data_IF_440898983487
#
_entry.id   IF_440898983487
#
_cell.length_a   1.000
_cell.length_b   1.000
_cell.length_c   1.000
_cell.angle_alpha   90.00
_cell.angle_beta   90.00
_cell.angle_gamma   90.00
#
_symmetry.space_group_name_H-M   'P 1'
#
loop_
_entity.id
_entity.type
_entity.pdbx_description
1 polymer ?
#
# COMPACT_ATOMS: atom_id res chain seq x y z
N UNK A 1 -10.70 26.76 -27.37
CA UNK A 1 -10.67 25.45 -26.62
C UNK A 1 -9.66 25.03 -25.43
N UNK A 2 -10.48 25.14 -24.28
CA UNK A 2 -9.78 24.83 -22.73
C UNK A 2 -9.59 23.27 -23.05
N UNK A 3 -8.18 23.05 -22.85
CA UNK A 3 -7.85 21.73 -22.87
C UNK A 3 -8.61 20.80 -21.66
N UNK A 4 -9.24 19.78 -21.87
CA UNK A 4 -9.83 19.14 -20.87
C UNK A 4 -8.86 18.98 -19.53
N UNK A 5 -9.57 19.45 -18.75
CA UNK A 5 -8.62 19.06 -17.16
C UNK A 5 -8.11 17.90 -17.23
N UNK A 6 -6.60 17.70 -17.50
CA UNK A 6 -6.13 16.29 -16.94
C UNK A 6 -6.20 16.01 -15.21
N UNK A 7 -7.89 15.56 -15.28
CA UNK A 7 -7.69 15.24 -14.24
C UNK A 7 -8.70 13.20 -13.87
N UNK A 8 -7.70 13.05 -13.00
CA UNK A 8 -7.92 11.40 -12.89
C UNK A 8 -8.44 11.50 -11.62
N UNK A 9 -9.35 10.24 -11.66
CA UNK A 9 -9.40 9.92 -9.90
C UNK A 9 -8.95 8.24 -9.50
N UNK A 10 -8.41 8.06 -8.47
CA UNK A 10 -7.72 6.89 -8.10
C UNK A 10 -8.29 5.87 -7.09
N UNK A 11 -9.17 4.89 -7.29
CA UNK A 11 -9.78 4.49 -6.24
C UNK A 11 -8.89 3.05 -5.65
N UNK A 12 -8.77 2.89 -4.10
CA UNK A 12 -7.96 2.24 -3.71
C UNK A 12 -8.64 1.62 -2.70
N UNK A 13 -8.91 0.30 -2.17
CA UNK A 13 -9.33 -0.62 -0.73
C UNK A 13 -8.05 -1.47 -0.83
N UNK A 14 -7.41 -1.21 0.71
CA UNK A 14 -6.17 -1.66 0.93
C UNK A 14 -6.17 -3.11 1.80
N UNK A 15 -5.09 -4.23 1.85
CA UNK A 15 -6.02 -5.40 2.53
C UNK A 15 -6.16 -5.40 4.14
N UNK A 16 -6.41 -4.09 4.55
CA UNK A 16 -7.12 -3.80 6.07
C UNK A 16 -8.24 -3.92 5.72
N UNK A 17 -8.74 -3.88 4.69
CA UNK A 17 -9.93 -3.83 4.46
C UNK A 17 -11.34 -3.00 5.31
N UNK A 18 -10.86 -1.81 5.60
CA UNK A 18 -11.13 -0.99 6.41
C UNK A 18 -12.36 0.09 6.11
N UNK A 19 -11.77 -0.10 4.26
CA UNK A 19 -12.82 1.26 3.11
C UNK A 19 -11.95 1.41 1.89
N UNK A 20 -12.64 2.03 1.69
CA UNK A 20 -12.14 2.92 0.34
C UNK A 20 -11.61 4.18 0.38
N UNK A 21 -10.42 4.45 -0.44
CA UNK A 21 -9.88 5.73 -0.46
C UNK A 21 -10.09 6.43 -1.99
N UNK A 22 -11.13 7.33 -2.34
CA UNK A 22 -11.67 7.82 -3.39
C UNK A 22 -10.22 9.12 -3.45
N UNK A 23 -9.17 9.31 -4.56
CA UNK A 23 -8.63 10.29 -4.75
C UNK A 23 -8.88 11.31 -5.90
N UNK A 24 -8.54 12.36 -6.04
CA UNK A 24 -8.65 13.43 -7.18
C UNK A 24 -7.54 14.07 -7.44
N UNK A 25 -6.68 13.72 -8.21
CA UNK A 25 -5.68 13.93 -8.69
C UNK A 25 -5.55 14.98 -10.28
N UNK A 26 -5.20 16.14 -10.21
CA UNK A 26 -5.05 16.53 -11.44
C UNK A 26 -3.16 16.17 -12.26
N UNK A 27 -2.80 15.53 -13.04
CA UNK A 27 -1.63 15.08 -13.56
C UNK A 27 -1.00 15.72 -14.90
N UNK A 28 -0.21 16.23 -14.42
CA UNK A 28 0.47 16.65 -15.75
C UNK A 28 1.04 16.11 -16.73
N UNK A 29 0.92 16.76 -18.19
CA UNK A 29 1.92 15.93 -19.31
C UNK A 29 3.27 15.19 -18.77
N UNK A 30 3.94 15.61 -17.86
CA UNK A 30 5.31 15.20 -17.27
C UNK A 30 5.14 14.02 -16.08
N UNK A 31 3.80 13.90 -15.53
CA UNK A 31 3.18 12.80 -14.99
C UNK A 31 3.54 13.04 -13.34
N UNK A 32 3.98 14.48 -13.28
CA UNK A 32 3.83 15.28 -12.17
C UNK A 32 2.17 15.08 -11.35
N UNK A 33 1.65 14.40 -10.13
CA UNK A 33 0.52 14.43 -9.37
C UNK A 33 0.12 15.60 -8.42
N UNK A 34 -0.87 16.00 -8.20
CA UNK A 34 -1.23 17.19 -7.61
C UNK A 34 -2.69 16.78 -6.77
N UNK A 35 -2.82 16.25 -5.76
CA UNK A 35 -3.75 15.92 -4.75
C UNK A 35 -4.73 17.34 -4.88
N UNK A 36 -6.30 16.95 -5.46
CA UNK A 36 -7.33 18.27 -5.54
C UNK A 36 -8.03 18.35 -4.83
N UNK A 37 -9.29 16.62 -4.34
CA UNK A 37 -9.46 16.53 -3.11
C UNK A 37 -9.43 15.11 -3.33
N UNK A 38 -10.08 14.58 -1.38
CA UNK A 38 -10.27 12.84 -1.50
C UNK A 38 -11.47 12.63 -0.70
N UNK A 39 -11.73 11.35 -0.40
CA UNK A 39 -12.92 11.08 0.50
C UNK A 39 -12.58 9.70 0.73
N UNK A 40 -12.59 9.25 1.89
CA UNK A 40 -12.24 7.82 2.60
C UNK A 40 -13.93 7.56 3.11
N UNK A 41 -14.43 6.30 2.70
CA UNK A 41 -15.68 6.16 3.27
C UNK A 41 -15.33 4.55 3.83
N UNK A 42 -15.93 3.91 4.78
CA UNK A 42 -15.67 2.35 5.24
C UNK A 42 -16.44 1.34 4.54
N UNK A 43 -15.80 0.33 4.16
CA UNK A 43 -16.85 -0.75 3.55
C UNK A 43 -18.36 -1.27 4.08
N UNK A 44 -19.40 -0.89 4.09
CA UNK A 44 -20.61 -1.52 4.57
C UNK A 44 -19.81 -2.60 5.17
N UNK A 45 -20.54 -3.57 6.59
CA UNK A 45 -20.17 -4.80 7.26
C UNK A 45 -20.85 -6.11 6.26
N UNK A 46 -21.81 -5.96 5.40
CA UNK A 46 -21.92 -7.08 4.60
C UNK A 46 -20.86 -6.91 3.72
N UNK A 47 -20.47 -6.06 3.09
CA UNK A 47 -19.42 -6.40 1.69
C UNK A 47 -17.87 -6.49 2.68
N UNK A 48 -17.85 -5.99 3.56
CA UNK A 48 -16.32 -6.31 4.07
C UNK A 48 -16.46 -7.67 4.97
N UNK A 49 -17.33 -8.26 5.38
CA UNK A 49 -17.64 -9.63 5.60
C UNK A 49 -17.35 -10.55 4.44
N UNK A 50 -18.15 -10.29 2.93
CA UNK A 50 -18.04 -11.26 2.21
C UNK A 50 -15.90 -11.17 1.36
N UNK A 51 -15.98 -9.99 1.81
CA UNK A 51 -14.29 -10.19 0.89
C UNK A 51 -13.42 -10.39 1.96
N UNK A 52 -14.09 -10.45 3.19
CA UNK A 52 -12.82 -11.53 4.36
C UNK A 52 -13.58 -12.86 4.16
N UNK A 53 -14.04 -13.42 3.88
CA UNK A 53 -14.79 -14.49 3.56
C UNK A 53 -14.46 -15.41 2.45
N UNK A 54 -14.15 -14.52 1.19
CA UNK A 54 -13.76 -14.67 0.06
C UNK A 54 -11.88 -15.24 0.31
N UNK A 55 -11.17 -14.37 1.22
CA UNK A 55 -9.81 -14.32 1.69
C UNK A 55 -9.62 -16.54 1.91
N UNK A 56 -10.75 -17.13 2.20
CA UNK A 56 -10.63 -18.74 2.39
C UNK A 56 -11.42 -19.81 1.27
N UNK A 57 -11.02 -20.01 0.87
CA UNK A 57 -11.50 -21.52 0.00
C UNK A 57 -13.06 -21.72 0.77
N UNK A 58 -14.09 -21.70 0.40
CA UNK A 58 -15.42 -21.59 0.28
C UNK A 58 -16.74 -22.24 -0.53
N UNK A 59 -18.09 -22.76 -0.31
CA UNK A 59 -18.68 -23.14 -1.37
C UNK A 59 -19.32 -21.60 -2.23
N UNK A 60 -19.10 -22.07 -3.38
CA UNK A 60 -19.81 -21.00 -4.82
C UNK A 60 -18.85 -19.76 -4.29
N UNK A 61 -17.88 -19.93 -4.80
CA UNK A 61 -16.87 -19.01 -4.29
C UNK A 61 -17.15 -17.80 -5.84
N UNK A 62 -17.21 -18.29 -6.90
CA UNK A 62 -17.47 -17.60 -8.16
C UNK A 62 -18.41 -16.71 -7.83
N UNK A 63 -20.05 -17.16 -7.31
CA UNK A 63 -20.82 -16.28 -7.60
C UNK A 63 -21.17 -15.47 -6.36
N UNK A 64 -20.54 -15.91 -5.59
CA UNK A 64 -20.20 -14.51 -4.01
C UNK A 64 -19.40 -13.73 -4.19
N UNK A 65 -18.35 -14.05 -5.71
CA UNK A 65 -17.03 -13.08 -5.27
C UNK A 65 -17.56 -11.74 -6.52
N UNK A 66 -18.65 -12.74 -8.06
CA UNK A 66 -18.95 -11.76 -8.95
C UNK A 66 -20.25 -11.06 -7.71
N UNK A 67 -21.44 -11.15 -6.82
CA UNK A 67 -21.99 -10.38 -6.46
C UNK A 67 -20.83 -9.22 -5.32
N UNK A 68 -19.77 -9.49 -4.78
CA UNK A 68 -18.91 -8.67 -4.16
C UNK A 68 -18.13 -7.90 -5.05
N UNK A 69 -18.35 -8.05 -6.31
CA UNK A 69 -17.41 -7.50 -7.37
C UNK A 69 -18.30 -6.03 -7.45
N UNK A 70 -19.84 -6.73 -7.58
CA UNK A 70 -21.16 -5.31 -7.97
C UNK A 70 -21.08 -4.95 -6.74
N UNK A 71 -21.34 -5.39 -5.86
CA UNK A 71 -21.30 -4.37 -4.48
C UNK A 71 -20.02 -3.40 -4.21
N UNK A 72 -18.96 -3.86 -4.58
CA UNK A 72 -17.55 -2.82 -4.71
C UNK A 72 -17.96 -1.89 -5.87
N UNK A 73 -18.33 -2.36 -7.04
CA UNK A 73 -18.13 -1.41 -7.55
C UNK A 73 -19.24 -0.26 -7.51
N UNK A 74 -20.30 -0.39 -6.97
CA UNK A 74 -21.64 0.60 -6.54
C UNK A 74 -20.78 0.75 -5.46
N UNK A 75 -20.47 0.38 -4.41
CA UNK A 75 -19.82 1.22 -3.54
C UNK A 75 -18.55 2.72 -4.08
N UNK A 76 -17.32 1.86 -4.65
CA UNK A 76 -16.67 2.75 -5.72
C UNK A 76 -17.84 4.52 -6.41
N UNK A 77 -18.77 3.67 -6.63
CA UNK A 77 -19.36 4.77 -7.29
C UNK A 77 -20.02 5.58 -6.69
N UNK A 78 -20.38 5.33 -5.28
CA UNK A 78 -20.71 6.28 -4.29
C UNK A 78 -19.98 7.34 -3.73
N UNK A 79 -18.60 6.81 -3.77
CA UNK A 79 -17.28 7.30 -3.38
C UNK A 79 -16.93 8.46 -3.70
N UNK A 80 -17.16 8.33 -5.32
CA UNK A 80 -16.57 8.89 -6.72
C UNK A 80 -17.64 10.14 -6.78
N UNK A 81 -18.90 9.81 -6.37
CA UNK A 81 -20.51 11.02 -6.89
C UNK A 81 -19.84 11.93 -5.35
N UNK A 82 -19.55 11.37 -3.89
CA UNK A 82 -19.34 12.08 -3.00
C UNK A 82 -18.47 12.99 -3.37
N UNK A 83 -17.18 12.19 -3.97
CA UNK A 83 -15.74 13.20 -4.41
C UNK A 83 -16.16 14.38 -5.30
N UNK A 84 -16.69 14.15 -6.17
CA UNK A 84 -17.05 14.96 -7.40
C UNK A 84 -18.15 16.14 -6.54
N UNK A 85 -18.96 15.80 -5.82
CA UNK A 85 -19.85 16.74 -5.43
C UNK A 85 -18.96 17.60 -4.22
N UNK A 86 -18.18 17.05 -3.50
CA UNK A 86 -17.24 17.73 -2.46
C UNK A 86 -16.67 18.75 -3.31
N UNK A 87 -15.84 18.55 -4.61
CA UNK A 87 -15.06 19.34 -5.34
C UNK A 87 -15.72 20.15 -6.46
N UNK A 88 -17.00 19.75 -6.36
CA UNK A 88 -17.97 20.89 -7.65
C UNK A 88 -17.58 20.24 -8.74
N UNK A 89 -17.33 19.06 -9.48
CA UNK A 89 -16.78 19.12 -10.84
C UNK A 89 -18.00 17.64 -11.40
N UNK A 90 -17.70 17.48 -12.49
CA UNK A 90 -18.95 16.35 -12.85
C UNK A 90 -18.24 15.53 -13.56
N UNK A 91 -18.73 14.53 -14.06
CA UNK A 91 -17.91 12.93 -14.32
C UNK A 91 -17.55 13.60 -15.70
N UNK A 92 -17.94 14.65 -16.23
CA UNK A 92 -17.15 15.01 -17.89
C UNK A 92 -16.13 15.29 -17.68
N UNK A 93 -15.47 16.23 -16.37
CA UNK A 93 -14.64 16.90 -16.29
C UNK A 93 -13.58 15.64 -16.26
N UNK A 94 -13.81 14.67 -15.95
CA UNK A 94 -12.85 13.11 -15.16
C UNK A 94 -12.49 12.52 -16.40
N UNK A 95 -10.97 12.25 -17.10
CA UNK A 95 -10.81 11.21 -17.90
C UNK A 95 -10.54 10.23 -17.40
N UNK A 96 -10.46 9.97 -16.36
CA UNK A 96 -10.34 8.26 -16.43
C UNK A 96 -10.41 8.19 -14.82
N UNK A 97 -10.96 6.95 -14.33
CA UNK A 97 -10.61 6.05 -13.03
C UNK A 97 -10.07 5.53 -13.18
N UNK A 98 -8.90 5.51 -12.51
CA UNK A 98 -8.16 4.41 -11.61
C UNK A 98 -9.02 3.61 -10.61
N UNK A 99 -8.83 2.40 -10.86
CA UNK A 99 -9.32 1.43 -9.59
C UNK A 99 -9.19 0.01 -9.62
N UNK A 100 -8.01 -0.28 -8.31
CA UNK A 100 -7.33 -1.30 -8.14
C UNK A 100 -8.31 -2.48 -8.28
N UNK A 101 -9.60 -2.71 -7.38
CA UNK A 101 -10.40 -3.58 -6.88
C UNK A 101 -10.00 -4.00 -5.21
N UNK A 102 -10.62 -4.59 -4.73
CA UNK A 102 -9.90 -5.61 -3.82
C UNK A 102 -9.09 -6.61 -3.92
N UNK A 103 -7.88 -6.70 -3.42
CA UNK A 103 -7.54 -8.19 -4.09
C UNK A 103 -7.69 -9.19 -2.95
N UNK A 104 -8.21 -10.62 -3.59
CA UNK A 104 -9.01 -11.46 -2.67
C UNK A 104 -7.77 -12.93 -3.03
N UNK A 105 -6.82 -13.30 -4.08
CA UNK A 105 -5.99 -13.72 -4.36
C UNK A 105 -4.39 -13.07 -5.25
N UNK A 106 -3.35 -13.32 -4.30
CA UNK A 106 -1.83 -13.49 -5.31
C UNK A 106 -0.86 -14.40 -5.34
N UNK A 107 -1.09 -14.85 -6.46
CA UNK A 107 0.04 -16.50 -6.51
C UNK A 107 0.60 -16.12 -7.54
N UNK A 108 1.92 -15.10 -7.25
CA UNK A 108 3.18 -14.80 -8.13
C UNK A 108 4.36 -15.55 -8.38
N UNK A 109 4.33 -16.59 -7.07
CA UNK A 109 5.42 -17.54 -7.01
C UNK A 109 5.16 -18.91 -7.59
N UNK A 110 3.61 -18.98 -8.20
CA UNK A 110 3.26 -20.25 -8.75
C UNK A 110 4.52 -20.13 -10.01
N UNK A 111 4.86 -21.24 -10.49
CA UNK A 111 5.12 -21.67 -11.92
C UNK A 111 4.42 -20.52 -13.47
N UNK A 112 5.61 -20.27 -14.05
CA UNK A 112 4.91 -18.99 -14.68
C UNK A 112 3.43 -18.87 -15.47
N UNK A 113 3.14 -19.88 -15.43
CA UNK A 113 1.97 -20.21 -16.63
C UNK A 113 1.03 -20.57 -15.81
N UNK A 114 1.07 -20.47 -14.55
CA UNK A 114 0.05 -20.79 -13.70
C UNK A 114 -0.26 -19.85 -12.50
N UNK A 115 0.89 -18.43 -12.87
CA UNK A 115 0.90 -17.84 -12.06
C UNK A 115 -0.37 -16.68 -11.81
N UNK A 116 -0.91 -16.17 -11.22
CA UNK A 116 -2.35 -15.46 -10.99
C UNK A 116 -2.30 -14.44 -9.91
N UNK A 117 -3.14 -13.00 -10.30
CA UNK A 117 -3.17 -12.28 -9.49
C UNK A 117 -4.84 -12.36 -9.46
N UNK A 118 -5.86 -12.01 -8.64
CA UNK A 118 -7.14 -11.60 -8.42
C UNK A 118 -7.65 -10.58 -7.91
N UNK A 119 -7.82 -9.36 -8.14
CA UNK A 119 -8.50 -8.32 -7.50
C UNK A 119 -10.07 -8.41 -8.10
N UNK A 120 -10.77 -8.33 -7.33
CA UNK A 120 -12.54 -8.38 -7.42
C UNK A 120 -12.78 -6.90 -7.54
N UNK A 121 -13.45 -6.43 -8.55
CA UNK A 121 -13.97 -5.30 -9.26
C UNK A 121 -14.77 -5.71 -10.12
N UNK A 122 -16.36 -5.16 -10.17
CA UNK A 122 -17.23 -4.94 -11.72
C UNK A 122 -16.50 -3.85 -12.43
N UNK A 123 -15.36 -3.43 -13.57
CA UNK A 123 -14.97 -2.33 -13.67
C UNK A 123 -16.06 -1.67 -14.81
N UNK A 124 -17.03 -2.61 -15.80
CA UNK A 124 -17.84 -2.52 -16.31
C UNK A 124 -19.20 -1.76 -15.83
N UNK A 125 -19.56 -2.20 -15.08
CA UNK A 125 -20.50 -1.52 -13.70
C UNK A 125 -20.27 -0.48 -13.21
N UNK A 126 -18.73 -0.31 -12.66
CA UNK A 126 -18.32 0.75 -11.96
C UNK A 126 -18.29 2.10 -12.94
N UNK A 127 -17.65 1.84 -14.67
CA UNK A 127 -18.06 2.76 -15.50
C UNK A 127 -19.45 3.37 -15.82
N UNK A 128 -20.24 2.11 -15.91
CA UNK A 128 -21.89 2.25 -16.30
C UNK A 128 -22.46 3.51 -15.05
N UNK A 129 -22.49 3.34 -13.76
CA UNK A 129 -22.48 3.93 -12.61
C UNK A 129 -22.16 4.93 -12.63
N UNK A 130 -20.80 5.67 -12.98
CA UNK A 130 -20.21 6.65 -12.78
C UNK A 130 -19.71 7.65 -14.11
N UNK A 131 -20.21 7.26 -15.46
CA UNK A 131 -20.26 8.27 -16.85
C UNK A 131 -18.88 8.27 -16.79
N UNK A 132 -17.74 7.66 -16.23
CA UNK A 132 -15.98 7.89 -16.29
C UNK A 132 -16.04 6.56 -16.67
N UNK A 133 -15.02 6.90 -17.88
CA UNK A 133 -13.93 5.52 -18.42
C UNK A 133 -13.00 5.05 -17.44
N UNK A 134 -12.56 3.51 -16.96
CA UNK A 134 -12.64 2.57 -15.63
C UNK A 134 -11.15 1.91 -16.70
N UNK A 135 -10.18 2.49 -15.96
CA UNK A 135 -9.03 1.48 -15.53
C UNK A 135 -9.05 0.66 -14.48
N UNK A 136 -8.78 -0.58 -14.96
CA UNK A 136 -8.63 -1.86 -13.48
C UNK A 136 -7.50 -2.53 -14.11
N UNK A 137 -7.35 -3.63 -13.16
CA UNK A 137 -6.82 -4.96 -13.62
C UNK A 137 -4.84 -4.27 -14.24
N UNK A 138 -4.41 -3.53 -12.91
CA UNK A 138 -3.25 -2.89 -13.29
C UNK A 138 -1.99 -4.23 -12.83
N UNK A 139 -2.12 -5.24 -12.13
CA UNK A 139 -1.39 -5.95 -11.81
C UNK A 139 -1.22 -7.50 -13.08
N UNK A 140 -2.46 -7.85 -13.35
CA UNK A 140 -2.08 -8.98 -14.63
C UNK A 140 -1.22 -8.95 -15.72
N UNK A 141 -0.87 -7.89 -16.41
CA UNK A 141 -0.22 -7.47 -17.54
C UNK A 141 1.53 -7.81 -17.07
N UNK A 142 1.60 -7.52 -15.91
CA UNK A 142 2.92 -7.13 -15.34
C UNK A 142 3.61 -8.82 -15.21
N UNK A 143 2.26 -9.73 -14.22
CA UNK A 143 2.70 -11.33 -14.19
C UNK A 143 2.57 -11.76 -15.71
N UNK A 144 1.65 -11.91 -16.92
CA UNK A 144 2.06 -12.13 -18.29
C UNK A 144 3.03 -11.88 -18.84
N UNK A 145 4.29 -10.91 -18.23
CA UNK A 145 5.31 -10.18 -18.89
C UNK A 145 6.53 -11.16 -17.66
N UNK A 146 6.24 -11.78 -16.90
CA UNK A 146 7.01 -12.63 -16.34
C UNK A 146 7.34 -12.07 -15.12
N UNK A 147 6.97 -10.79 -14.38
CA UNK A 147 6.65 -9.92 -13.14
C UNK A 147 5.69 -10.38 -12.15
N UNK A 148 6.06 -10.66 -10.43
CA UNK A 148 5.10 -10.73 -9.78
C UNK A 148 3.93 -10.15 -9.49
N UNK A 149 3.78 -8.77 -10.30
CA UNK A 149 2.73 -7.79 -9.99
C UNK A 149 2.52 -7.49 -9.43
N UNK A 150 3.66 -6.86 -8.14
CA UNK A 150 3.69 -6.13 -7.38
C UNK A 150 5.25 -6.05 -6.66
N UNK A 151 5.50 -4.76 -6.71
CA UNK A 151 4.43 -3.26 -5.78
C UNK A 151 4.67 -2.51 -7.11
N UNK A 152 3.65 -2.05 -7.24
CA UNK A 152 3.33 -1.29 -8.60
C UNK A 152 3.83 0.26 -8.33
N UNK A 153 3.06 0.73 -7.36
CA UNK A 153 3.65 1.81 -6.72
C UNK A 153 5.11 2.00 -6.78
N UNK A 154 6.19 1.89 -6.60
CA UNK A 154 7.37 2.24 -7.08
C UNK A 154 7.62 2.83 -8.75
N UNK A 155 6.73 2.76 -9.34
CA UNK A 155 7.17 3.92 -10.79
C UNK A 155 6.25 5.02 -10.15
N UNK A 156 5.30 5.05 -9.87
CA UNK A 156 4.71 6.36 -8.81
C UNK A 156 5.93 7.45 -8.30
N UNK A 157 6.10 6.57 -6.95
CA UNK A 157 7.05 6.99 -6.27
C UNK A 157 8.14 7.55 -7.00
N UNK A 158 9.31 7.11 -8.27
CA UNK A 158 9.61 7.68 -8.72
C UNK A 158 9.40 8.59 -9.60
N UNK A 159 7.83 8.81 -10.37
CA UNK A 159 8.11 10.04 -10.87
C UNK A 159 7.71 11.16 -9.69
N UNK A 160 7.38 10.89 -8.41
CA UNK A 160 6.95 11.97 -7.73
C UNK A 160 8.02 12.49 -6.68
N UNK A 161 8.55 11.50 -6.27
CA UNK A 161 9.78 11.84 -5.88
C UNK A 161 11.08 11.74 -5.82
N UNK A 162 11.82 11.47 -7.00
CA UNK A 162 12.83 11.43 -7.34
C UNK A 162 13.45 13.15 -7.07
N UNK A 163 14.66 12.93 -6.84
CA UNK A 163 15.55 13.91 -6.73
C UNK A 163 17.26 13.85 -6.95
N UNK A 164 17.86 14.88 -6.40
CA UNK A 164 19.35 14.91 -6.76
C UNK A 164 20.01 13.84 -6.02
N UNK A 165 18.95 13.48 -4.19
CA UNK A 165 20.00 13.22 -3.37
C UNK A 165 19.22 11.28 -3.51
N UNK A 166 20.00 10.05 -2.90
CA UNK A 166 19.43 9.22 -2.83
C UNK A 166 18.28 8.95 -1.56
N UNK A 167 16.91 8.75 -2.42
CA UNK A 167 15.38 8.73 -1.37
C UNK A 167 15.19 7.53 -1.32
N UNK A 168 14.25 7.34 -0.62
CA UNK A 168 13.82 6.06 -0.32
C UNK A 168 12.08 6.55 0.38
N UNK A 169 11.37 5.46 -0.15
CA UNK A 169 10.28 5.89 0.27
C UNK A 169 9.40 5.04 1.13
N UNK A 170 9.31 5.09 2.31
CA UNK A 170 8.50 3.77 3.23
C UNK A 170 7.20 3.48 3.74
N UNK A 171 6.25 3.02 3.07
CA UNK A 171 5.12 2.95 3.34
C UNK A 171 4.79 1.91 4.27
N UNK A 172 3.59 2.59 5.13
CA UNK A 172 3.33 1.74 7.23
C UNK A 172 2.15 1.53 6.22
N UNK A 173 1.53 0.37 5.92
CA UNK A 173 0.50 0.01 6.18
C UNK A 173 0.15 -1.48 6.72
N UNK A 174 -0.56 -2.37 6.55
CA UNK A 174 -0.10 -3.80 7.17
C UNK A 174 1.73 -4.45 7.31
N UNK A 175 1.72 -4.06 6.23
CA UNK A 175 3.08 -4.74 5.95
C UNK A 175 3.94 -3.20 5.46
N UNK A 176 4.98 -3.38 6.17
CA UNK A 176 5.82 -2.10 5.56
C UNK A 176 6.80 -2.48 4.12
N UNK A 177 7.19 -1.19 3.34
CA UNK A 177 7.59 -1.96 2.07
C UNK A 177 8.18 -0.29 1.92
N UNK A 178 9.42 -0.81 1.21
CA UNK A 178 10.35 0.25 0.83
C UNK A 178 10.13 0.09 -0.98
N UNK A 179 10.36 1.33 -1.36
CA UNK A 179 11.24 1.82 -2.64
C UNK A 179 12.37 2.88 -2.81
N UNK A 180 13.50 2.15 -2.86
CA UNK A 180 14.68 2.68 -3.27
C UNK A 180 14.65 3.41 -4.85
N UNK A 181 15.19 5.13 -4.58
CA UNK A 181 15.20 5.82 -5.85
C UNK A 181 16.64 6.56 -5.43
N UNK A 182 17.67 5.79 -5.49
CA UNK A 182 18.78 5.96 -6.01
C UNK A 182 19.15 7.13 -6.86
N UNK A 183 20.37 8.58 -6.81
CA UNK A 183 20.67 9.64 -7.15
C UNK A 183 20.78 8.63 -9.06
N UNK A 184 20.82 7.56 -9.41
CA UNK A 184 21.90 6.64 -10.37
C UNK A 184 20.61 6.60 -11.29
N UNK A 185 19.23 6.22 -10.73
CA UNK A 185 17.60 5.92 -11.78
C UNK A 185 17.57 4.78 -11.06
N UNK A 186 18.32 3.80 -10.85
CA UNK A 186 18.46 2.21 -10.43
C UNK A 186 16.88 1.90 -9.38
N UNK A 187 15.94 2.28 -9.53
CA UNK A 187 14.37 2.08 -8.74
C UNK A 187 14.19 0.56 -8.45
N UNK A 188 14.60 0.07 -7.31
CA UNK A 188 14.32 -1.40 -6.30
C UNK A 188 13.48 -0.66 -5.47
N UNK A 189 12.32 -2.13 -4.83
CA UNK A 189 11.81 -2.11 -3.67
C UNK A 189 11.27 -3.57 -3.78
N UNK A 190 10.71 -3.64 -1.95
CA UNK A 190 11.00 -4.93 -1.63
C UNK A 190 9.96 -4.63 -0.40
N UNK A 191 9.30 -5.63 0.46
CA UNK A 191 8.94 -5.72 1.85
C UNK A 191 9.75 -6.10 2.82
N UNK A 192 10.17 -5.04 3.93
CA UNK A 192 10.56 -5.39 4.98
C UNK A 192 10.36 -6.24 6.05
N UNK A 193 9.01 -6.08 6.54
CA UNK A 193 8.13 -7.14 7.28
C UNK A 193 6.88 -6.74 7.92
N UNK A 194 6.21 -6.72 9.03
CA UNK A 194 4.98 -6.19 9.38
C UNK A 194 5.13 -4.40 9.93
N UNK A 195 4.02 -3.73 9.33
CA UNK A 195 4.67 -2.69 9.90
C UNK A 195 2.57 -2.96 10.98
N UNK A 196 1.68 -1.92 10.67
CA UNK A 196 0.53 -1.99 11.56
C UNK A 196 0.02 -3.38 12.09
N UNK A 197 0.30 -4.35 10.95
CA UNK A 197 -1.09 -5.51 11.33
C UNK A 197 -1.25 -6.41 12.75
N UNK A 198 0.10 -6.16 13.00
CA UNK A 198 0.62 -7.03 14.21
C UNK A 198 -0.05 -6.18 15.70
N UNK A 199 0.37 -4.68 15.42
CA UNK A 199 0.29 -3.98 16.46
C UNK A 199 -1.17 -3.75 16.61
N UNK A 200 -2.26 -4.14 15.57
CA UNK A 200 -3.55 -3.85 15.31
C UNK A 200 -4.66 -5.03 15.63
N UNK A 201 -3.76 -6.07 15.22
CA UNK A 201 -3.80 -7.48 15.73
C UNK A 201 -4.10 -7.61 17.40
N UNK A 202 -3.19 -7.51 18.21
CA UNK A 202 -2.50 -7.30 19.21
C UNK A 202 -3.46 -6.18 20.15
N UNK A 203 -3.51 -5.32 19.29
CA UNK A 203 -4.70 -4.36 20.09
C UNK A 203 -5.87 -4.94 20.32
N UNK A 204 -6.39 -5.21 19.50
CA UNK A 204 -7.64 -6.11 18.66
C UNK A 204 -7.93 -7.32 20.10
N UNK A 205 -7.06 -8.07 19.87
CA UNK A 205 -7.12 -9.45 21.21
C UNK A 205 -7.04 -8.47 22.58
N UNK A 206 -6.53 -7.76 23.07
CA UNK A 206 -6.26 -7.36 24.44
C UNK A 206 -7.21 -6.52 24.60
N UNK A 207 -7.57 -5.20 24.29
CA UNK A 207 -8.85 -4.02 24.21
C UNK A 207 -9.66 -3.95 23.34
N UNK A 208 -9.84 -4.91 22.34
CA UNK A 208 -10.84 -4.67 21.29
C UNK A 208 -10.92 -2.87 20.33
N UNK A 209 -9.44 -2.30 20.60
CA UNK A 209 -9.72 -1.21 19.63
C UNK A 209 -9.15 -1.69 18.15
N UNK A 210 -9.59 -1.32 17.44
CA UNK A 210 -8.82 -1.68 16.15
C UNK A 210 -7.55 -1.29 15.79
N UNK A 211 -6.85 -0.16 16.38
CA UNK A 211 -5.52 0.09 15.99
C UNK A 211 -4.82 1.23 17.09
N UNK A 212 -3.73 1.16 17.26
CA UNK A 212 -3.17 1.96 19.02
C UNK A 212 -3.13 3.38 18.40
N UNK A 213 -4.25 3.90 18.64
CA UNK A 213 -4.02 5.47 18.32
C UNK A 213 -3.18 6.45 18.62
N UNK A 214 -1.75 6.74 17.81
CA UNK A 214 -1.09 7.85 17.98
C UNK A 214 0.41 6.86 18.71
N UNK A 215 0.53 5.69 18.92
CA UNK A 215 1.03 5.08 19.25
C UNK A 215 0.78 5.10 20.97
N UNK A 216 -0.45 5.46 21.94
CA UNK A 216 -0.42 5.62 22.91
C UNK A 216 -0.47 4.31 23.88
N UNK A 217 -1.18 3.50 23.35
CA UNK A 217 -1.04 1.91 24.13
C UNK A 217 0.46 1.53 24.47
N UNK A 218 1.50 1.56 22.94
CA UNK A 218 2.67 1.02 23.07
C UNK A 218 3.59 1.93 24.12
N UNK A 219 3.11 3.59 23.93
CA UNK A 219 3.96 4.42 24.99
C UNK A 219 4.07 4.35 26.56
N UNK A 220 2.99 2.94 27.07
CA UNK A 220 3.35 2.91 28.06
C UNK A 220 3.62 1.62 28.47
N UNK A 221 4.09 0.81 27.57
CA UNK A 221 5.12 -0.41 27.86
C UNK A 221 6.23 0.23 27.62
N UNK A 222 7.09 -1.19 27.81
CA UNK A 222 8.66 -0.93 27.62
C UNK A 222 8.97 -1.79 26.63
N UNK A 223 9.61 -1.82 26.02
CA UNK A 223 10.22 -2.66 24.58
C UNK A 223 10.80 -3.65 26.01
N UNK A 224 10.14 -5.19 25.19
CA UNK A 224 11.24 -6.40 25.72
C UNK A 224 12.04 -7.08 24.88
N UNK A 225 13.26 -6.52 25.54
CA UNK A 225 14.48 -6.70 24.06
C UNK A 225 14.46 -7.98 23.93
N UNK A 226 14.06 -9.49 24.91
CA UNK A 226 14.31 -10.47 24.50
C UNK A 226 13.68 -11.24 23.58
N UNK A 227 12.14 -10.57 23.81
CA UNK A 227 11.16 -10.95 22.61
C UNK A 227 11.41 -10.14 20.96
N UNK A 228 11.64 -9.13 21.19
CA UNK A 228 12.40 -8.40 19.86
C UNK A 228 13.40 -8.94 19.47
N UNK A 229 14.85 -9.37 19.97
CA UNK A 229 15.50 -10.21 19.16
C UNK A 229 15.16 -11.68 18.93
N UNK A 230 14.48 -11.91 19.30
CA UNK A 230 14.03 -13.67 19.19
C UNK A 230 13.09 -13.19 17.38
N UNK A 231 12.05 -12.61 17.84
CA UNK A 231 11.32 -12.19 16.56
C UNK A 231 11.55 -11.89 15.25
N UNK A 232 13.29 -10.78 15.86
CA UNK A 232 14.29 -10.42 14.43
C UNK A 232 14.62 -11.72 13.79
N UNK A 233 14.55 -13.12 14.39
CA UNK A 233 15.37 -14.36 13.94
C UNK A 233 14.67 -14.87 12.88
N UNK A 234 13.15 -14.58 12.75
CA UNK A 234 12.69 -15.07 11.35
C UNK A 234 13.47 -15.05 10.11
N UNK A 235 13.41 -16.45 9.62
CA UNK A 235 14.26 -15.98 8.26
C UNK A 235 13.34 -15.28 7.18
N UNK A 236 12.45 -14.68 7.50
CA UNK A 236 12.41 -13.29 6.18
C UNK A 236 13.27 -12.48 6.41
N UNK A 237 12.97 -12.00 7.63
CA UNK A 237 14.28 -10.54 8.10
C UNK A 237 15.48 -10.95 7.02
N UNK A 238 15.81 -12.17 7.24
CA UNK A 238 17.73 -12.26 6.85
C UNK A 238 17.50 -12.76 5.03
N UNK A 239 16.27 -13.12 4.29
CA UNK A 239 15.87 -12.91 3.11
C UNK A 239 16.55 -11.74 2.32
N UNK A 240 17.12 -11.77 1.20
CA UNK A 240 17.25 -11.05 0.50
C UNK A 240 16.29 -10.37 -1.01
N UNK A 241 16.23 -9.40 -1.12
CA UNK A 241 14.93 -9.03 -1.92
C UNK A 241 15.57 -9.28 -3.35
N UNK A 242 14.54 -9.88 -4.27
CA UNK A 242 13.38 -9.53 -4.35
C UNK A 242 12.46 -10.52 -3.16
N UNK A 243 11.58 -9.73 -2.23
CA UNK A 243 11.08 -10.26 -1.59
C UNK A 243 9.39 -9.76 -0.88
N UNK A 244 8.39 -10.20 -0.72
CA UNK A 244 7.21 -9.92 -0.61
C UNK A 244 6.62 -10.70 0.44
N UNK A 245 6.15 -9.94 1.16
CA UNK A 245 5.09 -10.82 2.73
C UNK A 245 3.93 -10.61 3.14
N UNK A 246 3.05 -10.81 3.87
CA UNK A 246 1.63 -10.45 3.89
C UNK A 246 1.01 -11.50 5.23
N UNK A 247 -0.15 -11.43 5.02
CA UNK A 247 -1.26 -12.10 6.77
C UNK A 247 -0.79 -13.58 6.77
N UNK A 248 -0.61 -14.03 5.87
CA UNK A 248 0.09 -15.43 5.64
C UNK A 248 1.44 -15.65 6.71
N UNK A 249 2.14 -14.97 6.93
CA UNK A 249 3.52 -14.87 7.31
C UNK A 249 3.56 -13.67 8.83
N UNK A 250 2.96 -13.14 8.97
CA UNK A 250 2.79 -12.32 10.07
C UNK A 250 1.53 -12.37 10.98
N UNK A 251 0.92 -13.12 11.62
CA UNK A 251 -0.06 -13.02 12.23
C UNK A 251 -0.11 -13.42 13.90
N UNK A 252 -1.74 -13.15 14.53
CA UNK A 252 -1.44 -13.39 15.95
C UNK A 252 -0.69 -14.58 16.29
N UNK A 253 -0.99 -15.90 15.73
CA UNK A 253 -0.14 -16.99 16.02
C UNK A 253 1.27 -16.97 15.90
N UNK A 254 1.50 -16.06 15.09
CA UNK A 254 3.26 -16.28 14.48
C UNK A 254 3.94 -15.13 15.89
N UNK A 255 2.72 -14.21 16.48
CA UNK A 255 3.54 -13.87 17.58
C UNK A 255 3.65 -14.49 18.70
N UNK A 256 2.11 -15.26 19.28
CA UNK A 256 2.23 -16.01 20.36
C UNK A 256 3.40 -17.20 20.08
N UNK A 257 3.79 -17.61 19.16
CA UNK A 257 4.81 -18.60 19.17
C UNK A 257 6.03 -18.16 20.00
N UNK A 258 6.23 -16.31 19.46
CA UNK A 258 7.32 -15.92 20.02
C UNK A 258 7.87 -15.57 21.40
N UNK A 259 6.05 -15.27 21.92
CA UNK A 259 5.85 -15.38 23.38
C UNK A 259 6.00 -15.86 23.97
N UNK A 260 5.98 -17.33 23.68
CA UNK A 260 5.77 -18.74 24.31
C UNK A 260 5.02 -19.26 25.53
N UNK A 261 6.19 -19.20 26.66
CA UNK A 261 5.05 -19.06 27.96
C UNK A 261 5.92 -17.53 28.94
N UNK A 262 6.81 -16.70 28.24
CA UNK A 262 6.40 -15.48 29.00
C UNK A 262 5.85 -14.71 29.20
N UNK A 263 5.51 -14.58 30.69
CA UNK A 263 4.65 -13.39 31.13
C UNK A 263 5.21 -12.15 31.01
N UNK A 264 4.44 -11.43 29.51
CA UNK A 264 5.11 -9.76 29.50
C UNK A 264 3.60 -9.24 29.66
N UNK A 265 3.53 -8.17 29.69
CA UNK A 265 2.40 -7.21 30.17
C UNK A 265 2.29 -6.99 28.53
N UNK A 266 0.81 -6.70 28.76
CA UNK A 266 0.33 -6.29 27.08
C UNK A 266 0.82 -4.92 26.32
N UNK A 267 0.86 -4.41 27.34
CA UNK A 267 1.76 -2.74 26.57
C UNK A 267 3.22 -2.64 26.67
N UNK A 268 3.72 -4.12 26.93
CA UNK A 268 5.32 -4.36 26.72
C UNK A 268 5.26 -4.91 25.55
N UNK A 269 4.70 -5.79 25.30
CA UNK A 269 4.06 -6.17 23.67
C UNK A 269 4.07 -5.66 22.85
N UNK A 270 3.20 -4.41 23.02
CA UNK A 270 2.89 -3.81 21.71
C UNK A 270 3.53 -3.06 21.57
N UNK A 271 4.89 -2.54 23.07
CA UNK A 271 6.03 -1.91 22.78
C UNK A 271 7.01 -2.27 21.82
N UNK A 272 6.67 -3.57 21.88
CA UNK A 272 7.89 -4.69 21.46
C UNK A 272 7.94 -4.79 19.62
N UNK A 273 6.62 -4.83 19.27
CA UNK A 273 6.07 -4.71 18.12
C UNK A 273 6.19 -3.47 17.33
N UNK A 274 6.22 -2.36 17.88
CA UNK A 274 6.55 -0.83 17.49
C UNK A 274 7.85 -0.99 17.30
N UNK A 275 8.32 -1.60 18.16
CA UNK A 275 10.18 -1.73 17.61
C UNK A 275 10.39 -2.28 17.15
N UNK A 276 9.88 -3.68 16.70
CA UNK A 276 9.90 -4.68 15.48
C UNK A 276 9.83 -3.89 14.64
N UNK A 277 8.71 -2.96 14.09
CA UNK A 277 8.15 -2.41 12.71
C UNK A 277 9.73 -1.64 12.69
N UNK A 278 9.85 -0.71 13.46
CA UNK A 278 10.94 -0.05 13.15
C UNK A 278 12.65 -0.47 12.64
N UNK A 279 12.74 -1.08 13.96
CA UNK A 279 14.00 -2.34 13.96
C UNK A 279 13.78 -2.58 11.98
N UNK A 280 13.16 -3.77 11.70
CA UNK A 280 13.01 -4.36 10.47
C UNK A 280 12.92 -3.70 9.04
N UNK A 281 12.96 -2.34 9.42
CA UNK A 281 12.38 -1.15 7.85
C UNK A 281 13.61 -0.44 8.70
N UNK A 282 14.34 -0.02 9.43
CA UNK A 282 15.57 0.53 9.29
C UNK A 282 17.09 -0.39 8.81
N UNK A 283 16.95 -1.58 9.51
CA UNK A 283 18.06 -2.42 8.98
C UNK A 283 18.44 -2.86 7.87
N UNK A 284 16.62 -3.22 7.18
CA UNK A 284 16.72 -3.13 5.35
C UNK A 284 17.25 -2.22 4.98
N UNK A 285 17.09 -1.19 5.08
CA UNK A 285 17.21 0.31 4.88
C UNK A 285 19.04 0.57 4.49
N UNK A 286 19.13 0.19 6.03
CA UNK A 286 20.77 0.60 6.31
C UNK A 286 21.71 -1.00 4.87
N UNK A 287 21.15 -1.98 4.70
CA UNK A 287 21.36 -3.30 4.39
C UNK A 287 21.58 -2.83 2.68
N UNK A 288 20.44 -2.22 2.46
CA UNK A 288 19.83 -2.41 0.85
C UNK A 288 20.52 -0.89 0.19
N UNK A 289 20.33 0.05 1.04
CA UNK A 289 20.51 1.40 0.78
C UNK A 289 21.35 2.59 1.48
N UNK A 290 22.03 2.35 1.98
CA UNK A 290 23.05 2.62 3.27
C UNK A 290 23.66 3.95 2.90
N UNK A 291 23.26 4.68 1.59
CA UNK A 291 23.89 5.76 1.43
C UNK A 291 22.73 7.36 1.01
N UNK A 292 21.36 6.40 1.72
CA UNK A 292 20.04 7.48 1.70
C UNK A 292 20.11 8.20 2.40
N UNK A 293 19.94 9.42 1.72
CA UNK A 293 19.60 10.86 2.44
C UNK A 293 18.57 11.06 3.21
N UNK A 294 18.13 10.87 2.52
CA UNK A 294 16.43 11.23 2.81
C UNK A 294 15.07 9.82 2.52
N UNK A 295 14.25 9.51 3.92
CA UNK A 295 13.71 8.64 4.26
C UNK A 295 11.96 9.37 4.16
N UNK A 296 11.24 9.08 2.55
CA UNK A 296 9.70 9.99 2.79
C UNK A 296 8.83 8.60 3.05
N UNK A 297 8.29 9.10 4.52
CA UNK A 297 7.28 7.65 5.67
C UNK A 297 5.47 7.78 4.92
N UNK A 298 5.23 7.03 4.34
CA UNK A 298 4.01 6.96 3.96
C UNK A 298 3.12 6.08 4.61
N UNK A 299 1.50 5.69 4.17
CA UNK A 299 0.53 4.73 5.15
C UNK A 299 0.05 5.28 5.95
N UNK A 300 -0.65 4.30 6.79
CA UNK A 300 -1.31 4.87 8.12
C UNK A 300 -0.33 4.99 9.19
N UNK A 301 0.49 3.93 9.26
CA UNK A 301 1.48 4.00 10.42
C UNK A 301 2.52 5.38 10.14
N UNK A 302 2.56 6.13 9.31
CA UNK A 302 3.05 7.74 9.43
C UNK A 302 2.18 8.92 10.32
N UNK A 303 0.87 8.12 10.77
CA UNK A 303 0.13 9.30 11.38
C UNK A 303 0.17 8.56 13.07
N UNK A 304 1.15 7.60 13.46
CA UNK A 304 1.74 6.78 14.79
C UNK A 304 2.62 7.50 15.09
N UNK A 305 2.39 8.85 15.65
CA UNK A 305 3.59 9.68 16.35
C UNK A 305 4.49 9.07 17.34
N UNK A 306 4.57 7.68 17.71
CA UNK A 306 5.18 7.15 18.73
C UNK A 306 6.12 6.29 17.71
N UNK A 307 5.52 5.50 16.41
CA UNK A 307 6.31 5.35 15.49
C UNK A 307 7.36 6.12 14.77
N UNK A 308 6.54 7.43 14.49
CA UNK A 308 7.75 8.43 13.49
C UNK A 308 8.67 8.85 14.65
N UNK A 309 8.35 9.11 16.01
CA UNK A 309 9.65 9.33 16.64
C UNK A 309 10.46 8.41 17.17
N UNK A 310 10.24 6.81 17.35
CA UNK A 310 11.15 6.37 17.24
C UNK A 310 11.97 5.59 16.12
N UNK A 311 11.63 5.86 14.68
CA UNK A 311 12.43 5.70 13.50
C UNK A 311 13.20 6.82 13.75
N UNK A 312 12.96 8.43 14.21
CA UNK A 312 13.67 9.06 13.90
C UNK A 312 14.60 9.04 15.48
N UNK A 313 14.70 8.74 16.36
CA UNK A 313 15.83 7.82 17.19
C UNK A 313 16.36 7.26 17.03
N UNK A 314 16.10 5.91 16.19
CA UNK A 314 17.19 4.58 15.94
C UNK A 314 17.65 4.91 14.79
N UNK A 315 17.05 5.62 13.68
CA UNK A 315 18.12 5.99 12.85
C UNK A 315 19.26 6.79 13.18
N UNK A 316 19.30 7.67 13.56
CA UNK A 316 20.64 8.00 14.42
C UNK A 316 21.64 7.45 14.76
N UNK A 317 21.30 6.02 15.53
CA UNK A 317 21.99 5.29 15.93
C UNK A 317 22.95 4.23 14.76
N UNK A 318 21.37 3.76 13.73
CA UNK A 318 22.13 2.83 12.87
C UNK A 318 22.73 3.69 11.36
N UNK A 319 22.92 5.17 10.98
CA UNK A 319 23.08 5.85 9.55
C UNK A 319 24.07 6.45 10.50
N UNK A 320 25.65 6.65 9.68
CA UNK A 320 26.32 7.47 9.87
C UNK A 320 26.34 8.82 9.57
N UNK A 321 25.45 9.29 7.88
CA UNK A 321 24.86 10.22 7.80
C UNK A 321 23.77 10.69 8.44
N UNK A 322 23.40 11.99 8.56
CA UNK A 322 21.92 12.10 8.97
C UNK A 322 21.04 11.74 8.04
N UNK A 323 20.04 10.54 8.41
CA UNK A 323 18.99 10.78 7.73
C UNK A 323 17.71 11.30 7.74
N UNK A 324 17.37 12.16 6.85
CA UNK A 324 16.24 12.96 6.74
C UNK A 324 14.91 12.16 6.81
N UNK A 325 14.44 11.90 8.10
CA UNK A 325 12.82 11.61 8.10
C UNK A 325 11.97 12.50 7.89
N UNK A 326 11.07 12.35 6.75
CA UNK A 326 9.83 13.51 6.62
C UNK A 326 8.88 12.32 6.46
N UNK A 327 7.41 12.92 6.04
CA UNK A 327 6.17 12.21 5.87
C UNK A 327 6.15 12.61 4.51
N UNK A 328 5.36 12.22 3.58
CA UNK A 328 5.07 12.57 1.79
C UNK A 328 4.57 13.98 2.04
N UNK A 329 3.58 14.57 3.31
CA UNK A 329 2.91 15.63 3.17
C UNK A 329 4.23 16.91 2.60
N UNK A 330 5.42 16.98 3.30
CA UNK A 330 7.09 17.70 2.71
C UNK A 330 6.80 17.79 1.23
N UNK A 331 5.95 16.44 0.64
CA UNK A 331 5.77 16.53 -0.96
C UNK A 331 4.32 17.11 -1.21
N UNK A 332 3.77 17.54 -0.56
CA UNK A 332 2.25 18.05 -0.73
C UNK A 332 1.50 17.11 -1.15
N UNK A 333 1.59 15.46 -0.41
CA UNK A 333 0.74 14.43 -0.55
C UNK A 333 0.32 13.97 0.83
N UNK A 334 -1.02 13.81 1.53
CA UNK A 334 -1.40 13.18 2.61
C UNK A 334 -0.47 11.71 2.46
N UNK A 335 0.64 11.12 3.29
CA UNK A 335 0.57 9.84 3.85
C UNK A 335 -0.20 8.90 3.45
N UNK A 336 -1.61 8.78 3.96
CA UNK A 336 -2.42 7.97 4.01
C UNK A 336 -3.06 7.77 2.24
N UNK A 337 -3.26 8.87 1.31
CA UNK A 337 -3.23 9.24 0.19
C UNK A 337 -2.62 8.80 -0.73
N UNK A 338 -1.16 8.48 -0.62
CA UNK A 338 -0.29 7.84 -1.69
C UNK A 338 -0.54 7.05 -2.73
N UNK A 339 -1.44 5.55 -2.15
CA UNK A 339 -1.55 4.68 -2.80
C UNK A 339 -2.83 4.94 -3.71
N UNK A 340 -4.07 5.79 -3.59
CA UNK A 340 -5.21 6.35 -4.09
C UNK A 340 -4.57 7.34 -4.75
N UNK A 341 -3.50 8.55 -4.94
CA UNK A 341 -2.64 8.81 -5.86
C UNK A 341 -2.18 8.22 -7.02
N UNK A 342 -1.40 7.04 -6.69
CA UNK A 342 -0.71 6.23 -7.43
C UNK A 342 -1.47 5.67 -8.39
N UNK A 343 -2.80 5.15 -7.71
CA UNK A 343 -3.88 4.58 -9.04
C UNK A 343 -4.78 5.90 -9.67
N UNK A 344 -4.55 6.69 -9.49
CA UNK A 344 -5.28 7.71 -10.48
C UNK A 344 -3.64 7.98 -11.71
N UNK A 345 -2.40 8.20 -11.25
CA UNK A 345 -1.32 8.18 -11.99
C UNK A 345 -1.30 7.00 -12.91
N UNK A 346 -1.57 5.59 -12.42
CA UNK A 346 -1.72 4.32 -12.90
C UNK A 346 -2.61 4.57 -14.23
N UNK A 347 -3.83 5.03 -14.11
CA UNK A 347 -4.95 5.57 -15.20
C UNK A 347 -4.66 6.12 -15.95
N UNK A 348 -3.65 7.54 -15.70
CA UNK A 348 -2.72 8.15 -16.66
C UNK A 348 -2.05 7.58 -17.60
N UNK A 349 -1.26 7.36 -16.90
CA UNK A 349 -0.16 6.34 -17.65
C UNK A 349 -0.57 5.85 -18.41
N UNK A 350 -1.56 4.32 -18.40
CA UNK A 350 -2.45 3.78 -19.32
C UNK A 350 -2.91 4.91 -20.54
N UNK A 351 -3.43 5.67 -20.48
CA UNK A 351 -4.26 6.52 -21.58
C UNK A 351 -3.02 7.40 -22.07
N UNK A 352 -2.15 7.53 -21.69
CA UNK A 352 -0.22 8.34 -22.22
C UNK A 352 0.25 6.86 -22.80
N UNK A 353 -0.51 6.02 -22.25
CA UNK A 353 0.57 4.87 -22.79
C UNK A 353 1.89 4.89 -22.54
N UNK A 354 2.02 4.96 -21.32
CA UNK A 354 3.65 5.13 -20.37
C UNK A 354 3.96 3.66 -19.83
N UNK A 355 4.42 3.11 -19.82
CA UNK A 355 4.81 2.04 -19.10
C UNK A 355 4.60 2.25 -17.26
N UNK A 356 4.08 1.35 -16.79
CA UNK A 356 4.27 1.46 -15.29
C UNK A 356 4.34 0.69 -13.87
N UNK A 357 4.99 -0.25 -14.64
CA UNK A 357 6.13 -1.68 -14.59
C UNK A 357 7.28 -1.23 -13.88
N UNK A 358 8.32 -1.21 -13.18
CA UNK A 358 9.53 -1.35 -13.20
C UNK A 358 10.18 -3.32 -13.08
N UNK A 359 10.61 -3.56 -14.21
CA UNK A 359 11.57 -4.69 -14.31
C UNK A 359 12.19 -4.91 -13.22
N UNK A 360 12.79 -4.01 -12.43
CA UNK A 360 14.08 -4.14 -11.77
C UNK A 360 13.31 -4.27 -10.39
N UNK A 361 12.04 -4.30 -10.21
CA UNK A 361 11.17 -4.05 -9.22
C UNK A 361 10.33 -5.82 -9.47
N UNK A 362 9.52 -5.61 -10.25
CA UNK A 362 8.79 -6.70 -10.23
C UNK A 362 9.48 -7.88 -10.96
N UNK A 363 10.21 -8.05 -11.75
CA UNK A 363 10.63 -8.80 -12.01
C UNK A 363 10.39 -9.48 -13.77
N UNK A 364 9.59 -8.34 -14.20
CA UNK A 364 8.54 -8.37 -15.69
C UNK A 364 10.17 -8.54 -16.51
N UNK A 365 9.89 -9.27 -17.47
CA UNK A 365 10.62 -9.28 -18.55
C UNK A 365 11.27 -7.51 -19.37
N UNK A 366 10.35 -6.83 -19.44
CA UNK A 366 10.73 -5.56 -19.75
C UNK A 366 9.22 -4.64 -19.37
N UNK A 367 9.25 -3.26 -19.88
CA UNK A 367 8.53 -2.39 -19.33
C UNK A 367 7.04 -3.20 -20.19
N UNK A 368 6.18 -2.30 -19.61
CA UNK A 368 4.75 -2.82 -19.76
C UNK A 368 3.65 -1.67 -19.51
N UNK A 369 3.00 -0.89 -20.60
CA UNK A 369 1.64 0.14 -19.88
C UNK A 369 0.78 -1.14 -19.18
N UNK A 370 0.29 -0.91 -17.78
CA UNK A 370 -0.74 -1.36 -16.86
C UNK A 370 -2.14 -1.38 -17.19
N UNK A 371 -2.95 -2.21 -16.69
CA UNK A 371 -4.31 -2.04 -16.73
C UNK A 371 -5.31 -1.97 -18.56
N UNK A 372 -6.30 -2.33 -17.65
CA UNK A 372 -7.21 -2.77 -18.95
C UNK A 372 -8.68 -1.58 -18.81
N UNK A 373 -9.24 -0.59 -20.25
CA UNK A 373 -9.71 0.41 -20.41
C UNK A 373 -10.99 -0.17 -20.13
N UNK A 374 -12.02 0.08 -19.78
CA UNK A 374 -13.78 -0.40 -19.44
C UNK A 374 -14.34 1.22 -19.79
N UNK A 375 -14.50 1.51 -21.42
CA UNK A 375 -15.39 3.10 -21.59
C UNK A 375 -16.78 2.99 -21.16
N UNK A 376 -16.89 4.38 -20.69
CA UNK A 376 -18.25 4.23 -20.26
C UNK A 376 -19.31 4.79 -21.06
#
# INVERSE_FOLDING_TARGET
MNKPQSLFIGLMSGTSLDGIDAVLAKIDASGEARLLGSVSTPFSSELRKALVDLQSPGPNEIHRENQAANALAAAYADAVKELLAQVKLSPADIIAIGAHGQTIRHQADLAHHLAYTHQTLNPALLAELTGIDVIADFRSRDLAAGGHGAPLVPAFHAQQFSSNENVAVLNLGGIANLTLLPKDGNVTGFDCGPANMLMDAWIADQQGHEFDKDGSWALQGTCNQGLLERMLTDPFFAKAPPKSTGRDEFHLDWLKKYIGLDNINPEDIQATLLFLTVHSALDALARYAPQTQKLIVCGGGAKNNALMSLFKFKAQELFMQSLKITTSDSAGIDPQLVEGLAFAWLAWAHKEKRPANLPAVTGAKGPRILGACYPA
#
